data_IF_282202133700
#
_entry.id   IF_282202133700
#
_cell.length_a   1.000
_cell.length_b   1.000
_cell.length_c   1.000
_cell.angle_alpha   90.00
_cell.angle_beta   90.00
_cell.angle_gamma   90.00
#
_symmetry.space_group_name_H-M   'P 1'
#
loop_
_entity.id
_entity.type
_entity.pdbx_description
1 polymer ?
#
# COMPACT_ATOMS: atom_id res chain seq x y z
N UNK A 1 14.03 26.94 31.73
CA UNK A 1 14.11 25.61 31.22
C UNK A 1 13.01 25.98 29.73
N UNK A 2 13.94 26.23 28.77
CA UNK A 2 13.59 26.75 27.44
C UNK A 2 12.67 25.50 26.89
N UNK A 3 11.28 25.88 26.39
CA UNK A 3 10.36 24.99 25.67
C UNK A 3 10.94 25.32 24.35
N UNK A 4 11.58 24.36 23.85
CA UNK A 4 12.31 24.33 22.18
C UNK A 4 11.05 23.63 21.73
N UNK A 5 10.27 23.94 21.48
CA UNK A 5 8.84 23.79 20.32
C UNK A 5 8.86 24.37 19.07
N UNK A 6 8.82 23.49 18.44
CA UNK A 6 8.34 23.93 17.05
C UNK A 6 9.69 24.35 16.27
N UNK A 7 10.26 23.61 15.03
CA UNK A 7 10.33 23.85 14.01
C UNK A 7 10.82 22.60 13.42
N UNK A 8 9.44 22.07 12.74
CA UNK A 8 9.54 21.07 11.92
C UNK A 8 8.62 21.49 10.80
N UNK A 9 9.29 21.64 9.39
CA UNK A 9 9.04 22.46 8.35
C UNK A 9 7.55 21.94 7.62
N UNK A 10 7.12 20.65 8.59
CA UNK A 10 5.82 19.95 8.09
C UNK A 10 4.68 19.96 9.04
N UNK A 11 4.61 20.53 9.93
CA UNK A 11 3.65 20.23 11.41
C UNK A 11 3.73 19.24 12.05
N UNK A 12 2.96 18.64 13.06
CA UNK A 12 3.06 17.73 14.17
C UNK A 12 2.82 16.00 13.13
N UNK A 13 3.31 15.30 13.57
CA UNK A 13 2.87 13.69 12.93
C UNK A 13 1.87 13.59 13.19
N UNK A 14 1.03 12.60 12.45
CA UNK A 14 -0.15 11.87 12.91
C UNK A 14 -0.32 11.31 14.18
N UNK A 15 1.04 10.49 14.71
CA UNK A 15 0.84 9.95 16.21
C UNK A 15 1.09 10.91 17.61
N UNK A 16 1.43 12.18 17.22
CA UNK A 16 1.51 13.21 17.74
C UNK A 16 0.35 13.98 18.01
N UNK A 17 -0.55 14.01 16.83
CA UNK A 17 -1.83 14.52 16.71
C UNK A 17 -2.66 13.97 17.54
N UNK A 18 -2.74 12.80 17.25
CA UNK A 18 -3.52 11.35 17.64
C UNK A 18 -3.33 11.44 19.22
N UNK A 19 -2.78 11.21 19.86
CA UNK A 19 -2.02 11.25 21.25
C UNK A 19 -2.06 13.11 21.67
N UNK A 20 -2.53 14.10 21.08
CA UNK A 20 -2.56 15.42 21.55
C UNK A 20 -0.91 15.74 22.23
N UNK A 21 -0.17 15.43 21.77
CA UNK A 21 1.72 15.08 22.01
C UNK A 21 2.67 16.43 21.17
N UNK A 22 3.41 17.33 21.96
CA UNK A 22 4.65 17.83 21.62
C UNK A 22 5.10 17.21 20.43
N UNK A 23 5.34 17.42 18.77
CA UNK A 23 6.34 16.89 18.25
C UNK A 23 7.62 17.28 18.07
N UNK A 24 8.45 16.99 18.76
CA UNK A 24 9.82 17.29 18.45
C UNK A 24 10.64 17.18 17.13
N UNK A 25 11.61 17.78 17.23
CA UNK A 25 12.92 17.39 15.78
C UNK A 25 13.15 15.57 15.71
N UNK A 26 13.16 15.46 17.28
CA UNK A 26 13.49 14.08 17.31
C UNK A 26 12.35 12.85 17.34
N UNK A 27 11.42 13.36 16.81
CA UNK A 27 10.16 12.17 16.69
C UNK A 27 10.46 11.26 16.35
N UNK A 28 10.18 9.87 16.71
CA UNK A 28 10.77 8.43 15.98
C UNK A 28 9.35 8.40 14.73
N UNK A 29 8.33 8.88 15.27
CA UNK A 29 7.31 8.56 14.15
C UNK A 29 7.26 9.34 13.02
N UNK A 30 7.96 10.88 13.16
CA UNK A 30 7.64 11.70 11.98
C UNK A 30 8.13 11.38 10.44
N UNK A 31 9.43 10.66 10.60
CA UNK A 31 9.74 9.96 9.03
C UNK A 31 8.72 8.86 8.59
N UNK A 32 7.76 8.68 9.00
CA UNK A 32 6.57 7.39 9.15
C UNK A 32 5.55 7.64 8.55
N UNK A 33 4.78 8.82 9.65
CA UNK A 33 3.62 8.88 9.60
C UNK A 33 3.50 10.55 9.50
N UNK A 34 4.09 11.39 8.44
CA UNK A 34 3.83 12.73 8.46
C UNK A 34 2.88 12.93 8.00
N UNK A 35 2.69 14.87 8.64
CA UNK A 35 1.05 15.17 8.30
C UNK A 35 0.44 14.95 7.46
N UNK A 36 0.77 14.93 6.20
CA UNK A 36 0.35 15.06 4.40
C UNK A 36 -0.70 13.14 4.60
N UNK A 37 0.02 12.45 5.55
CA UNK A 37 -0.79 10.94 5.66
C UNK A 37 -1.74 11.22 6.68
N UNK A 38 -2.71 12.40 7.05
CA UNK A 38 -3.41 12.16 8.31
C UNK A 38 -4.30 11.59 7.89
N UNK A 39 -5.49 11.08 7.06
CA UNK A 39 -6.72 10.73 7.00
C UNK A 39 -6.23 8.83 6.32
N UNK A 40 -5.11 8.78 6.29
CA UNK A 40 -4.48 7.33 5.85
C UNK A 40 -4.82 6.71 7.48
N UNK A 41 -3.73 7.99 8.79
CA UNK A 41 -3.29 7.49 9.53
C UNK A 41 -4.68 7.14 10.57
N UNK A 42 -5.88 8.07 10.61
CA UNK A 42 -7.08 7.64 10.64
C UNK A 42 -7.77 6.86 10.47
N UNK A 43 -8.28 6.36 9.13
CA UNK A 43 -8.34 4.90 8.68
C UNK A 43 -7.54 3.94 9.63
N UNK A 44 -5.92 4.25 9.37
CA UNK A 44 -5.57 3.04 9.92
C UNK A 44 -5.73 3.06 11.77
N UNK A 45 -6.44 3.87 12.27
CA UNK A 45 -6.52 4.00 13.76
C UNK A 45 -7.81 3.19 14.20
N UNK A 46 -8.23 3.36 12.92
CA UNK A 46 -10.10 2.39 13.30
C UNK A 46 -9.61 0.84 13.66
N UNK A 47 -8.55 0.48 12.62
CA UNK A 47 -8.65 -0.95 12.29
C UNK A 47 -7.46 -1.21 13.48
N UNK A 48 -5.90 -0.75 13.81
CA UNK A 48 -5.58 -1.06 14.75
C UNK A 48 -5.32 -0.38 16.25
N UNK A 49 -5.79 0.85 16.05
CA UNK A 49 -5.61 1.42 17.32
C UNK A 49 -3.89 2.37 17.36
N UNK A 50 -3.91 3.63 17.58
CA UNK A 50 -2.58 4.22 18.19
C UNK A 50 -1.95 3.57 19.10
N UNK A 51 -2.33 2.73 19.84
CA UNK A 51 -1.67 2.19 20.61
C UNK A 51 -0.82 1.02 20.21
N UNK A 52 -1.39 0.19 19.40
CA UNK A 52 -1.06 -0.90 18.84
C UNK A 52 -0.01 -0.61 17.68
N UNK A 53 -0.35 0.41 16.97
CA UNK A 53 0.50 1.20 15.72
C UNK A 53 2.00 1.42 16.16
N UNK A 54 1.84 2.25 17.42
CA UNK A 54 2.85 2.55 18.21
C UNK A 54 4.08 1.40 18.60
N UNK A 55 2.52 -0.27 19.25
CA UNK A 55 3.88 -0.93 19.66
C UNK A 55 4.42 -1.87 18.71
N UNK A 56 3.48 -2.00 17.31
CA UNK A 56 4.45 -2.54 15.97
C UNK A 56 5.69 -1.72 15.52
N UNK A 57 5.51 -0.39 15.58
CA UNK A 57 6.53 0.63 15.02
C UNK A 57 7.73 0.45 16.07
N UNK A 58 7.72 0.50 17.23
CA UNK A 58 8.94 -0.12 18.44
C UNK A 58 9.86 -1.70 18.64
N UNK A 59 8.38 -2.15 17.58
CA UNK A 59 9.03 -3.77 17.95
C UNK A 59 9.79 -4.12 16.74
N UNK A 60 9.17 -3.45 15.53
CA UNK A 60 9.88 -3.56 13.78
C UNK A 60 11.32 -3.13 14.28
N UNK A 61 12.26 -4.24 13.12
CA UNK A 61 13.68 -3.73 12.83
C UNK A 61 13.49 -2.62 12.08
N UNK A 62 14.62 -1.75 12.31
CA UNK A 62 14.89 -0.22 11.30
C UNK A 62 14.65 0.03 10.01
N UNK A 63 15.59 -1.10 9.15
CA UNK A 63 14.91 -1.12 7.72
C UNK A 63 13.72 -1.62 7.01
N UNK A 64 12.47 -1.81 8.34
CA UNK A 64 11.38 -2.67 7.80
C UNK A 64 10.37 -1.52 8.29
N UNK A 65 10.84 -0.14 9.14
CA UNK A 65 9.88 0.71 9.44
C UNK A 65 8.88 1.65 8.50
N UNK A 66 9.96 1.64 7.47
CA UNK A 66 8.61 2.19 6.61
C UNK A 66 8.27 1.77 5.51
N UNK A 67 8.41 -0.24 5.33
CA UNK A 67 7.28 -0.80 4.55
C UNK A 67 6.02 -1.10 5.78
N UNK A 68 6.67 -1.43 7.06
CA UNK A 68 5.67 -1.58 8.24
C UNK A 68 4.47 0.09 8.08
N UNK A 69 4.95 0.86 8.14
CA UNK A 69 4.33 2.08 7.98
C UNK A 69 3.29 1.63 6.93
N UNK A 70 3.76 1.75 5.66
CA UNK A 70 3.17 1.51 4.65
C UNK A 70 1.93 0.49 4.79
N UNK A 71 2.07 -0.11 5.52
CA UNK A 71 1.36 -1.51 5.17
C UNK A 71 0.06 -1.16 6.02
N UNK A 72 0.67 -0.97 7.58
CA UNK A 72 -0.72 -0.26 8.35
C UNK A 72 -1.57 0.95 7.70
N UNK A 73 -0.91 1.79 7.03
CA UNK A 73 -2.00 2.89 6.05
C UNK A 73 -2.50 2.07 4.99
N UNK A 74 -2.38 1.23 4.41
CA UNK A 74 -2.62 0.63 3.39
C UNK A 74 -3.78 -0.38 3.83
N UNK A 75 -3.96 -1.52 4.90
CA UNK A 75 -5.03 -2.17 5.54
C UNK A 75 -5.40 -1.54 6.26
N UNK A 76 -5.44 0.03 7.01
CA UNK A 76 -6.39 0.51 7.52
C UNK A 76 -7.21 1.41 6.15
N UNK A 77 -6.94 1.81 5.10
CA UNK A 77 -7.60 1.94 3.88
C UNK A 77 -8.72 1.21 3.76
N UNK A 78 -7.90 -0.30 2.94
CA UNK A 78 -8.83 -1.05 2.55
C UNK A 78 -9.62 -1.71 3.44
N UNK A 79 -9.83 -1.45 4.65
CA UNK A 79 -10.81 -1.91 5.82
C UNK A 79 -11.71 -0.54 5.87
N UNK A 80 -11.28 0.43 5.75
CA UNK A 80 -12.59 1.56 5.50
C UNK A 80 -13.44 0.98 4.00
N UNK A 81 -12.95 0.63 3.38
CA UNK A 81 -13.57 0.71 1.94
C UNK A 81 -14.48 -0.61 1.75
N UNK A 82 -13.76 -2.22 2.77
CA UNK A 82 -14.31 -3.41 2.94
C UNK A 82 -14.45 -3.48 4.67
N UNK A 83 -15.06 -3.61 5.17
CA UNK A 83 -14.87 -4.20 6.88
C UNK A 83 -15.35 -5.46 6.96
N UNK A 84 -15.25 -6.40 6.15
CA UNK A 84 -15.74 -7.52 6.01
C UNK A 84 -14.74 -8.01 5.19
N UNK A 85 -13.64 -7.92 4.57
CA UNK A 85 -12.84 -8.70 3.89
C UNK A 85 -11.41 -7.76 3.69
N UNK A 86 -11.24 -6.15 3.71
CA UNK A 86 -10.15 -5.50 3.61
C UNK A 86 -9.42 -6.07 3.21
N UNK A 87 -7.81 -5.95 3.81
CA UNK A 87 -6.96 -5.75 2.45
C UNK A 87 -6.71 -7.43 1.86
N UNK A 88 -7.17 -8.15 2.61
CA UNK A 88 -7.83 -9.69 2.12
C UNK A 88 -8.63 -9.68 0.46
N UNK A 89 -9.56 -9.16 0.83
CA UNK A 89 -10.66 -8.79 -0.28
C UNK A 89 -9.90 -7.87 -1.56
N UNK A 90 -9.12 -6.81 -1.46
CA UNK A 90 -8.08 -6.15 -2.43
C UNK A 90 -7.15 -7.29 -2.75
N UNK A 91 -6.25 -8.03 -1.95
CA UNK A 91 -5.59 -9.13 -3.06
C UNK A 91 -6.41 -10.29 -3.62
N UNK A 92 -7.57 -10.74 -2.93
CA UNK A 92 -7.83 -11.64 -3.92
C UNK A 92 -8.67 -11.16 -5.12
N UNK A 93 -8.87 -10.15 -5.38
CA UNK A 93 -9.77 -9.09 -6.05
C UNK A 93 -8.42 -9.46 -7.57
N UNK A 94 -7.01 -8.82 -6.94
CA UNK A 94 -5.92 -8.47 -7.56
C UNK A 94 -5.60 -9.96 -8.01
N UNK A 95 -5.63 -11.11 -7.55
CA UNK A 95 -5.32 -12.51 -7.34
C UNK A 95 -6.34 -13.20 -8.68
N UNK A 96 -7.49 -12.78 -8.73
CA UNK A 96 -8.48 -13.27 -9.90
C UNK A 96 -8.23 -12.33 -10.75
N UNK A 97 -8.06 -10.94 -11.44
CA UNK A 97 -7.42 -10.36 -12.21
C UNK A 97 -6.09 -10.96 -13.16
N UNK A 98 -5.39 -11.04 -12.28
CA UNK A 98 -4.26 -11.58 -13.17
C UNK A 98 -4.45 -12.77 -13.52
N UNK A 99 -5.19 -13.87 -13.24
CA UNK A 99 -5.95 -14.91 -13.67
C UNK A 99 -6.78 -14.93 -14.95
N UNK A 100 -7.40 -13.90 -14.75
CA UNK A 100 -7.90 -13.44 -16.12
C UNK A 100 -7.58 -13.04 -17.01
N UNK A 101 -6.76 -11.73 -16.59
CA UNK A 101 -5.90 -11.17 -17.96
C UNK A 101 -4.69 -12.56 -18.27
N UNK A 102 -4.32 -13.39 -17.82
CA UNK A 102 -3.29 -14.41 -18.25
C UNK A 102 -3.98 -15.60 -19.21
N UNK A 103 -5.34 -15.68 -19.14
CA UNK A 103 -6.24 -16.37 -19.64
C UNK A 103 -6.59 -15.79 -20.91
N UNK A 104 -6.47 -14.62 -21.03
CA UNK A 104 -6.63 -13.31 -22.28
C UNK A 104 -5.49 -13.64 -22.91
N UNK A 105 -4.77 -13.09 -22.06
CA UNK A 105 -2.99 -13.26 -23.29
C UNK A 105 -3.02 -14.59 -23.37
N UNK A 106 -2.97 -15.95 -23.37
CA UNK A 106 -2.81 -16.88 -23.49
C UNK A 106 -4.14 -17.63 -24.84
N UNK A 107 -4.98 -17.18 -25.05
CA UNK A 107 -5.85 -17.25 -25.72
C UNK A 107 -5.63 -16.31 -27.10
N UNK A 108 -5.46 -14.91 -27.27
CA UNK A 108 -4.62 -14.17 -28.25
C UNK A 108 -3.68 -14.55 -28.80
N UNK A 109 -2.23 -14.97 -27.56
CA UNK A 109 -0.93 -15.77 -28.27
C UNK A 109 -1.74 -16.93 -29.20
N UNK A 110 -2.61 -17.68 -28.89
CA UNK A 110 -2.72 -18.71 -29.52
C UNK A 110 -3.47 -18.73 -30.86
N UNK A 111 -4.48 -17.38 -30.85
CA UNK A 111 -5.08 -16.90 -32.12
C UNK A 111 -3.80 -16.48 -33.58
N UNK A 112 -3.17 -15.70 -32.54
CA UNK A 112 -1.84 -14.98 -33.12
C UNK A 112 -0.71 -16.05 -33.96
N UNK A 113 -0.79 -17.20 -33.23
CA UNK A 113 0.32 -18.23 -33.29
C UNK A 113 -0.47 -19.09 -34.48
N UNK A 114 -1.50 -19.32 -34.79
CA UNK A 114 -2.51 -19.57 -35.75
C UNK A 114 -2.21 -19.25 -37.20
N UNK A 115 -3.01 -17.76 -37.19
CA UNK A 115 -2.96 -16.92 -38.29
C UNK A 115 -1.60 -16.60 -39.03
N UNK A 116 -0.62 -16.66 -38.17
CA UNK A 116 0.81 -16.71 -38.65
C UNK A 116 1.34 -18.26 -38.88
N UNK A 117 1.03 -19.32 -38.51
CA UNK A 117 0.63 -20.73 -39.63
C UNK A 117 0.03 -20.41 -40.82
N UNK A 118 -1.04 -20.56 -41.12
CA UNK A 118 -2.12 -20.07 -41.80
C UNK A 118 -1.31 -19.14 -42.94
N UNK A 119 -0.80 -17.91 -42.87
CA UNK A 119 -0.15 -17.08 -43.48
C UNK A 119 1.30 -18.11 -44.11
N UNK A 120 1.99 -18.84 -43.42
CA UNK A 120 3.48 -19.39 -44.01
C UNK A 120 2.91 -20.73 -44.80
N UNK A 121 1.63 -21.12 -44.61
CA UNK A 121 1.13 -21.99 -45.32
C UNK A 121 0.42 -21.79 -46.50
N UNK A 122 -0.42 -20.46 -46.37
CA UNK A 122 -0.18 -19.51 -48.02
C UNK A 122 0.81 -19.37 -48.64
N UNK A 123 1.46 -19.04 -48.16
CA UNK A 123 2.80 -18.55 -48.86
C UNK A 123 3.63 -19.55 -49.47
N UNK A 124 3.46 -20.83 -48.84
CA UNK A 124 4.19 -22.10 -49.62
C UNK A 124 3.46 -22.65 -50.53
N UNK A 125 2.12 -22.14 -50.78
CA UNK A 125 1.46 -22.51 -52.19
C UNK A 125 1.44 -22.17 -52.92
N UNK A 126 2.30 -20.74 -53.08
CA UNK A 126 2.46 -19.87 -54.47
C UNK A 126 3.99 -20.19 -54.19
N UNK A 127 4.70 -20.82 -54.29
CA UNK A 127 6.35 -21.26 -54.23
C UNK A 127 6.42 -22.49 -55.18
#
# INVERSE_FOLDING_TARGET
MEALGTDTKHGRCCVCIEKNKICTRKCEFAAYFPNEVQSYYEAATKLFGTTNIISMMKLAPHEQKHLLASSILKEGAAWTDDNIRGGYGVIQKLMWEIKLHESYLSEIKKKISEEKKQIVLLLNQYI
#
